data_IF_957991947223
#
_entry.id   IF_957991947223
#
_cell.length_a   1.000
_cell.length_b   1.000
_cell.length_c   1.000
_cell.angle_alpha   90.00
_cell.angle_beta   90.00
_cell.angle_gamma   90.00
#
_symmetry.space_group_name_H-M   'P 1'
#
loop_
_entity.id
_entity.type
_entity.pdbx_description
1 polymer ?
#
# COMPACT_ATOMS: atom_id res chain seq x y z
N UNK A 1 -11.01 -1.60 48.39
CA UNK A 1 -12.33 -2.27 46.99
C UNK A 1 -12.25 -0.85 46.90
N UNK A 2 -11.34 -0.67 45.35
CA UNK A 2 -11.07 0.90 44.58
C UNK A 2 -12.48 1.45 43.76
N UNK A 3 -13.19 1.86 44.29
CA UNK A 3 -14.11 2.50 43.64
C UNK A 3 -13.23 3.35 42.59
N UNK A 4 -13.45 2.68 41.39
CA UNK A 4 -12.76 3.66 39.84
C UNK A 4 -14.01 4.67 39.74
N UNK A 5 -14.29 5.84 40.07
CA UNK A 5 -14.91 6.36 39.57
C UNK A 5 -15.19 6.64 37.68
N UNK A 6 -15.94 5.77 37.56
CA UNK A 6 -16.65 5.92 35.94
C UNK A 6 -16.95 7.69 35.71
N UNK A 7 -16.11 8.31 35.65
CA UNK A 7 -16.67 9.35 34.46
C UNK A 7 -17.70 9.23 33.43
N UNK A 8 -18.71 9.66 33.26
CA UNK A 8 -19.68 9.18 32.46
C UNK A 8 -19.52 9.36 31.07
N UNK A 9 -19.34 9.02 30.12
CA UNK A 9 -18.71 8.30 29.37
C UNK A 9 -19.61 9.70 28.38
N UNK A 10 -20.65 10.53 28.35
CA UNK A 10 -21.57 11.54 27.90
C UNK A 10 -20.63 12.90 28.19
N UNK A 11 -20.33 12.87 29.38
CA UNK A 11 -19.10 13.70 30.07
C UNK A 11 -17.62 13.69 29.17
N UNK A 12 -17.13 12.57 28.75
CA UNK A 12 -15.61 12.53 28.12
C UNK A 12 -16.28 13.25 26.63
N UNK A 13 -17.85 12.30 25.94
CA UNK A 13 -17.86 12.75 24.80
C UNK A 13 -17.84 14.60 24.62
N UNK A 14 -18.83 15.05 25.66
CA UNK A 14 -18.77 16.32 25.09
C UNK A 14 -17.81 17.06 25.65
N UNK A 15 -16.28 16.69 26.09
CA UNK A 15 -15.27 17.44 26.24
C UNK A 15 -14.37 17.74 24.81
N UNK A 16 -14.43 15.99 24.29
CA UNK A 16 -13.55 15.39 23.60
C UNK A 16 -13.96 15.49 22.10
N UNK A 17 -15.33 14.95 21.96
CA UNK A 17 -15.61 14.64 20.67
C UNK A 17 -15.49 13.13 20.81
N UNK A 18 -16.75 12.89 19.92
CA UNK A 18 -16.78 10.98 19.71
C UNK A 18 -16.03 10.39 18.85
N UNK A 19 -15.41 11.11 18.03
CA UNK A 19 -14.50 11.15 17.18
C UNK A 19 -13.16 10.59 18.00
N UNK A 20 -11.96 11.66 18.56
CA UNK A 20 -11.28 11.59 19.34
C UNK A 20 -11.41 10.24 20.74
N UNK A 21 -12.41 9.86 21.34
CA UNK A 21 -12.87 8.86 21.97
C UNK A 21 -12.81 7.49 21.63
N UNK A 22 -13.47 7.27 20.18
CA UNK A 22 -13.71 6.31 19.22
C UNK A 22 -11.93 5.74 19.04
N UNK A 23 -11.71 6.74 18.28
CA UNK A 23 -9.75 6.67 18.02
C UNK A 23 -9.13 6.05 19.11
N UNK A 24 -9.16 6.96 20.31
CA UNK A 24 -9.07 6.28 21.52
C UNK A 24 -8.48 4.87 22.07
N UNK A 25 -10.22 4.98 21.95
CA UNK A 25 -10.70 3.43 22.48
C UNK A 25 -9.84 2.60 20.81
N UNK A 26 -10.49 2.63 20.12
CA UNK A 26 -9.48 1.62 18.57
C UNK A 26 -7.97 1.58 18.96
N UNK A 27 -7.32 2.60 19.13
CA UNK A 27 -5.70 2.46 19.52
C UNK A 27 -5.92 2.08 20.32
N UNK A 28 -5.97 1.99 21.75
CA UNK A 28 -6.20 0.79 22.64
C UNK A 28 -6.60 -0.54 22.29
N UNK A 29 -7.99 -1.01 21.95
CA UNK A 29 -8.35 -2.09 21.40
C UNK A 29 -6.84 -2.81 20.27
N UNK A 30 -6.72 -2.30 18.86
CA UNK A 30 -6.06 -2.78 18.23
C UNK A 30 -4.42 -2.56 18.80
N UNK A 31 -3.80 -1.96 19.52
CA UNK A 31 -2.36 -2.10 20.00
C UNK A 31 -1.81 -3.32 20.32
N UNK A 32 -2.58 -4.26 20.62
CA UNK A 32 -1.67 -5.36 20.62
C UNK A 32 -1.70 -6.47 19.81
N UNK A 33 -2.73 -5.79 18.64
CA UNK A 33 -2.31 -6.55 17.50
C UNK A 33 -1.86 -5.60 16.18
N UNK A 34 -1.43 -4.33 16.38
CA UNK A 34 -0.59 -3.96 16.03
C UNK A 34 0.57 -4.17 16.50
N UNK A 35 1.02 -3.99 17.62
CA UNK A 35 2.60 -4.80 17.80
C UNK A 35 2.71 -6.27 17.36
N UNK A 36 1.46 -6.92 17.53
CA UNK A 36 2.23 -8.60 16.84
C UNK A 36 2.39 -8.20 15.32
N UNK A 37 1.47 -7.18 14.51
CA UNK A 37 1.49 -7.24 13.20
C UNK A 37 3.03 -6.50 12.38
N UNK A 38 3.47 -5.77 13.32
CA UNK A 38 4.50 -5.45 13.34
C UNK A 38 6.08 -6.30 13.11
N UNK A 39 5.83 -6.73 14.36
CA UNK A 39 6.92 -7.93 14.39
C UNK A 39 6.98 -8.91 13.32
N UNK A 40 5.56 -9.39 12.72
CA UNK A 40 5.54 -10.03 11.63
C UNK A 40 6.33 -9.02 10.71
N UNK A 41 6.16 -7.87 10.24
CA UNK A 41 6.53 -7.28 9.15
C UNK A 41 8.34 -6.86 9.27
N UNK A 42 8.92 -6.71 10.76
CA UNK A 42 10.18 -6.88 11.08
C UNK A 42 10.74 -8.47 10.64
N UNK A 43 10.07 -9.19 11.20
CA UNK A 43 10.03 -10.67 10.50
C UNK A 43 10.73 -11.11 9.21
N UNK A 44 9.48 -10.63 8.06
CA UNK A 44 9.47 -10.61 7.15
C UNK A 44 11.02 -9.79 6.55
N UNK A 45 11.13 -8.31 6.57
CA UNK A 45 11.55 -7.13 6.25
C UNK A 45 13.10 -8.11 6.55
N UNK A 46 13.35 -8.11 7.41
CA UNK A 46 14.92 -8.88 7.96
C UNK A 46 15.16 -10.17 7.18
N UNK A 47 14.07 -11.18 6.84
CA UNK A 47 14.57 -12.27 6.31
C UNK A 47 14.89 -11.69 4.90
N UNK A 48 13.65 -11.17 3.98
CA UNK A 48 13.55 -10.15 2.93
C UNK A 48 14.30 -9.55 2.01
N UNK A 49 15.16 -8.62 3.13
CA UNK A 49 16.52 -7.27 2.88
C UNK A 49 17.56 -8.48 2.90
N UNK A 50 17.66 -9.88 2.88
CA UNK A 50 18.80 -10.32 2.69
C UNK A 50 18.38 -10.87 0.87
N UNK A 51 17.88 -10.81 0.12
CA UNK A 51 17.37 -11.21 -0.99
C UNK A 51 18.25 -10.32 -2.02
N UNK A 52 18.51 -8.87 -1.52
CA UNK A 52 18.71 -7.90 -2.51
C UNK A 52 20.30 -7.50 -2.00
N UNK A 53 21.12 -6.76 -2.99
CA UNK A 53 22.31 -6.44 -2.21
C UNK A 53 22.81 -5.23 -1.57
N UNK A 54 21.36 -4.64 -1.88
CA UNK A 54 21.17 -3.06 -1.35
C UNK A 54 19.44 -2.93 -2.03
N UNK A 55 19.16 -2.10 -0.51
CA UNK A 55 17.45 -2.17 -1.25
C UNK A 55 17.61 -0.98 -1.77
N UNK A 56 17.03 -1.38 -3.15
CA UNK A 56 16.40 -0.96 -4.65
C UNK A 56 16.05 0.67 -4.59
N UNK A 57 16.30 1.60 -5.33
CA UNK A 57 15.47 2.69 -4.64
C UNK A 57 15.74 3.63 -6.44
N UNK A 58 15.03 4.74 -6.62
CA UNK A 58 14.16 5.39 -7.39
C UNK A 58 13.62 6.22 -7.25
N UNK A 59 13.00 7.38 -7.75
CA UNK A 59 11.91 8.59 -7.42
C UNK A 59 10.99 7.94 -7.47
N UNK A 60 9.98 6.79 -7.84
CA UNK A 60 9.00 5.87 -6.97
C UNK A 60 8.99 4.56 -7.62
N UNK A 61 9.00 4.22 -5.80
CA UNK A 61 8.62 2.37 -6.01
C UNK A 61 6.97 2.26 -5.92
N UNK A 62 6.25 1.44 -7.27
CA UNK A 62 5.08 1.00 -7.17
C UNK A 62 5.03 -0.29 -6.57
N UNK A 63 4.72 -0.38 -5.40
CA UNK A 63 4.41 -1.70 -4.53
C UNK A 63 3.06 -2.35 -5.00
N UNK A 64 2.91 -3.55 -5.15
CA UNK A 64 2.22 -4.43 -5.66
C UNK A 64 1.78 -5.72 -4.59
N UNK A 65 0.73 -5.45 -3.72
CA UNK A 65 0.13 -6.89 -2.93
C UNK A 65 -0.64 -7.75 -3.81
N UNK A 66 -0.06 -9.23 -3.52
CA UNK A 66 -0.71 -10.43 -4.70
C UNK A 66 -0.94 -11.28 -3.49
N UNK A 67 -2.22 -12.07 -3.79
CA UNK A 67 -2.28 -13.79 -3.20
C UNK A 67 -2.80 -14.21 -3.86
N UNK A 68 -2.56 -15.00 -5.27
CA UNK A 68 -3.48 -15.93 -5.76
C UNK A 68 -4.15 -15.40 -6.82
N UNK A 69 -3.15 -14.46 -7.50
CA UNK A 69 -4.08 -13.68 -8.88
C UNK A 69 -3.00 -13.64 -9.97
N UNK A 70 -1.95 -14.88 -10.64
CA UNK A 70 -1.31 -14.67 -10.89
C UNK A 70 -1.59 -13.84 -12.40
N UNK A 71 -3.33 -13.99 -13.00
CA UNK A 71 -3.10 -13.26 -14.29
C UNK A 71 -3.33 -11.75 -14.06
N UNK A 72 -4.10 -11.33 -13.31
CA UNK A 72 -4.35 -10.28 -13.38
C UNK A 72 -2.95 -9.71 -12.74
N UNK A 73 -2.11 -9.84 -11.68
CA UNK A 73 -0.87 -9.66 -11.30
C UNK A 73 0.08 -9.41 -12.47
N UNK A 74 0.15 -9.99 -13.10
CA UNK A 74 0.60 -10.22 -14.74
C UNK A 74 0.45 -8.91 -16.13
N UNK A 75 -0.97 -8.40 -15.74
CA UNK A 75 -1.11 -7.65 -16.09
C UNK A 75 -0.98 -5.91 -15.17
N UNK A 76 -1.08 -6.22 -13.79
CA UNK A 76 -0.89 -4.88 -12.76
C UNK A 76 0.82 -4.63 -13.08
N UNK A 77 1.74 -5.51 -13.26
CA UNK A 77 2.90 -5.37 -13.12
C UNK A 77 3.70 -4.59 -14.81
N UNK A 78 2.66 -5.10 -15.67
CA UNK A 78 2.71 -4.55 -16.58
C UNK A 78 2.29 -3.02 -16.89
N UNK A 79 1.62 -2.72 -16.06
CA UNK A 79 0.57 -1.40 -16.58
C UNK A 79 1.78 -0.77 -15.67
N UNK A 80 2.18 -1.07 -15.08
CA UNK A 80 3.21 -0.15 -13.36
C UNK A 80 5.00 0.22 -14.62
N UNK A 81 5.45 -1.14 -15.20
CA UNK A 81 6.12 -1.33 -15.89
C UNK A 81 6.47 -0.01 -16.60
N UNK A 82 5.55 -0.03 -17.60
CA UNK A 82 4.94 0.46 -18.65
C UNK A 82 4.48 2.29 -18.92
N UNK A 83 4.91 2.90 -17.51
CA UNK A 83 4.59 3.81 -17.03
C UNK A 83 5.88 4.78 -17.81
N UNK A 84 5.46 6.32 -17.99
CA UNK A 84 6.21 6.88 -18.78
C UNK A 84 7.59 7.08 -18.36
N UNK A 85 7.30 7.45 -16.81
CA UNK A 85 8.49 7.52 -15.63
C UNK A 85 9.25 6.96 -16.15
N UNK A 86 10.88 6.90 -15.85
CA UNK A 86 11.95 5.97 -16.63
C UNK A 86 12.14 5.41 -15.04
N UNK A 87 12.56 6.47 -14.25
CA UNK A 87 13.25 6.69 -13.03
C UNK A 87 11.46 6.13 -11.69
N UNK A 88 11.99 5.16 -11.70
CA UNK A 88 10.95 3.88 -10.97
C UNK A 88 10.97 2.54 -11.25
N UNK A 89 10.73 1.82 -10.14
CA UNK A 89 10.75 0.60 -10.09
C UNK A 89 9.64 0.00 -9.04
N UNK A 90 9.00 -1.41 -9.35
CA UNK A 90 8.04 -1.91 -9.21
C UNK A 90 8.59 -3.31 -8.10
N UNK A 91 8.07 -3.21 -6.84
CA UNK A 91 8.00 -4.61 -5.71
C UNK A 91 6.99 -4.86 -5.94
N UNK A 92 7.04 -6.46 -6.28
CA UNK A 92 5.23 -7.62 -5.81
C UNK A 92 6.00 -8.08 -4.61
N UNK A 93 4.66 -7.96 -3.36
CA UNK A 93 4.89 -8.98 -2.54
C UNK A 93 3.98 -9.34 -2.50
N UNK A 94 4.36 -10.77 -2.89
CA UNK A 94 3.26 -12.40 -2.79
C UNK A 94 2.79 -12.35 -0.55
N UNK A 95 1.34 -12.87 -0.59
CA UNK A 95 1.28 -13.00 1.00
C UNK A 95 0.97 -14.73 1.02
N UNK A 96 2.74 -14.72 0.56
CA UNK A 96 2.69 -16.11 1.01
C UNK A 96 2.05 -17.54 0.40
N UNK A 97 1.68 -17.02 -0.79
CA UNK A 97 0.59 -18.07 -2.09
C UNK A 97 1.95 -18.35 -2.73
N UNK A 98 2.64 -18.09 -3.31
CA UNK A 98 4.45 -18.30 -4.21
C UNK A 98 3.96 -17.48 -5.38
N UNK A 99 4.63 -16.40 -6.09
CA UNK A 99 5.04 -15.81 -7.18
C UNK A 99 4.63 -16.67 -8.51
N UNK A 100 4.06 -16.11 -9.52
CA UNK A 100 3.88 -16.79 -10.49
C UNK A 100 5.07 -16.46 -11.25
N UNK A 101 5.42 -16.75 -12.66
CA UNK A 101 6.74 -16.71 -13.43
C UNK A 101 6.41 -14.83 -14.07
N UNK A 102 6.82 -14.65 -13.45
CA UNK A 102 7.27 -12.70 -13.74
C UNK A 102 8.19 -12.28 -15.00
N UNK A 103 7.93 -11.37 -15.38
CA UNK A 103 8.82 -10.61 -16.45
C UNK A 103 10.53 -10.33 -16.63
N UNK A 104 11.53 -10.34 -16.55
CA UNK A 104 12.90 -10.75 -16.21
C UNK A 104 13.36 -9.31 -16.55
N UNK A 105 12.75 -8.30 -15.95
CA UNK A 105 12.88 -6.81 -16.10
C UNK A 105 13.91 -6.11 -14.87
N UNK A 106 14.96 -5.60 -15.35
CA UNK A 106 15.73 -4.84 -14.52
C UNK A 106 15.12 -3.66 -12.97
N UNK A 107 13.93 -3.32 -13.72
CA UNK A 107 13.36 -2.72 -12.65
C UNK A 107 12.24 -3.38 -11.69
N UNK A 108 12.21 -4.62 -11.76
CA UNK A 108 10.92 -5.78 -11.58
C UNK A 108 11.94 -6.62 -10.30
N UNK A 109 11.05 -5.83 -8.77
CA UNK A 109 11.32 -6.83 -7.54
C UNK A 109 10.40 -7.71 -6.98
N UNK A 110 10.60 -8.89 -6.78
CA UNK A 110 9.33 -9.98 -6.76
C UNK A 110 9.82 -10.76 -4.98
N UNK A 111 8.81 -10.64 -4.23
CA UNK A 111 9.47 -11.53 -2.82
C UNK A 111 8.00 -11.99 -2.47
N UNK A 112 7.96 -13.21 -2.02
CA UNK A 112 7.17 -13.75 -1.36
C UNK A 112 7.29 -14.20 0.10
N UNK A 113 6.46 -13.72 0.88
CA UNK A 113 6.45 -13.85 2.16
C UNK A 113 6.17 -15.37 2.64
N UNK A 114 6.80 -15.13 3.99
CA UNK A 114 7.03 -16.48 4.53
C UNK A 114 5.73 -17.52 4.81
N UNK A 115 4.72 -16.88 5.02
CA UNK A 115 3.27 -17.32 4.96
C UNK A 115 2.31 -16.23 4.64
N UNK A 116 1.24 -16.58 4.83
CA UNK A 116 0.00 -15.61 4.67
C UNK A 116 -0.47 -15.51 5.90
N UNK A 117 -0.39 -13.78 5.63
CA UNK A 117 -0.79 -12.94 6.95
C UNK A 117 -2.14 -12.94 7.10
N UNK A 118 -2.75 -12.57 5.48
CA UNK A 118 -4.66 -12.37 5.69
C UNK A 118 -4.91 -10.87 5.65
N UNK A 119 -3.82 -10.07 5.89
CA UNK A 119 -3.34 -8.63 5.94
C UNK A 119 -2.70 -7.92 5.17
N UNK A 120 -3.38 -7.50 4.10
CA UNK A 120 -2.63 -6.61 2.66
C UNK A 120 -2.15 -5.00 3.21
N UNK A 121 -2.00 -5.02 4.63
CA UNK A 121 -1.15 -3.88 5.13
C UNK A 121 0.19 -4.21 5.44
N UNK A 122 -0.22 -5.52 5.96
CA UNK A 122 1.16 -5.98 6.04
C UNK A 122 1.98 -6.39 4.67
N UNK A 123 1.72 -6.56 4.07
CA UNK A 123 2.40 -6.98 2.59
C UNK A 123 2.43 -5.48 2.23
N UNK A 124 1.98 -4.31 1.94
CA UNK A 124 2.20 -3.52 1.70
C UNK A 124 3.18 -2.87 2.52
N UNK A 125 3.34 -2.94 3.69
CA UNK A 125 4.21 -2.33 4.86
C UNK A 125 5.63 -3.33 4.23
N UNK A 126 6.03 -4.51 4.00
CA UNK A 126 6.89 -4.88 4.19
C UNK A 126 7.60 -4.53 2.29
N UNK A 127 6.87 -4.30 0.96
CA UNK A 127 6.99 -3.96 0.25
C UNK A 127 7.29 -1.88 0.32
N UNK A 128 7.03 -1.38 1.13
CA UNK A 128 7.40 -0.03 1.74
C UNK A 128 8.80 -0.38 2.09
N UNK A 129 8.96 -0.79 3.24
CA UNK A 129 10.52 -0.62 3.69
C UNK A 129 11.74 -1.97 2.83
N UNK A 130 11.45 -2.50 1.84
CA UNK A 130 12.02 -3.09 0.99
C UNK A 130 12.83 -2.01 0.09
N UNK A 131 12.31 -0.49 -0.27
CA UNK A 131 12.56 0.25 -1.33
C UNK A 131 13.45 1.21 -0.33
N UNK A 132 14.17 2.12 -0.90
CA UNK A 132 14.46 3.84 -0.15
C UNK A 132 14.33 4.57 -1.58
N UNK A 133 13.26 4.35 -2.42
CA UNK A 133 12.79 5.33 -3.14
C UNK A 133 12.12 7.02 -2.50
N UNK A 134 12.01 7.76 -2.84
CA UNK A 134 11.37 8.88 -2.39
C UNK A 134 10.01 8.90 -2.17
N UNK A 135 9.54 8.09 -3.61
CA UNK A 135 7.97 8.25 -3.42
C UNK A 135 7.60 6.50 -3.43
N UNK A 136 6.48 6.11 -2.55
CA UNK A 136 5.94 5.16 -2.85
C UNK A 136 4.81 5.05 -3.37
N UNK A 137 4.11 4.34 -4.47
CA UNK A 137 2.71 4.28 -5.08
C UNK A 137 2.60 2.88 -4.63
N UNK A 138 0.26 2.61 -4.61
CA UNK A 138 -0.24 1.38 -4.51
C UNK A 138 -0.87 1.24 -5.58
N UNK A 139 -0.52 0.09 -6.12
CA UNK A 139 -1.30 -0.65 -7.49
C UNK A 139 -1.62 -2.08 -6.82
N UNK A 140 -3.28 -2.39 -6.58
CA UNK A 140 -3.61 -3.25 -6.52
C UNK A 140 -3.12 -4.24 -7.81
N UNK A 141 -3.18 -5.65 -7.39
CA UNK A 141 -2.58 -6.79 -8.34
C UNK A 141 -4.03 -7.16 -9.46
N UNK A 142 -4.76 -6.53 -9.29
CA UNK A 142 -6.40 -6.35 -10.00
C UNK A 142 -6.68 -4.95 -10.37
N UNK A 143 -5.99 -4.31 -10.62
CA UNK A 143 -5.79 -3.11 -11.16
C UNK A 143 -4.99 -2.60 -12.32
N UNK A 144 -5.17 -1.91 -13.20
CA UNK A 144 -4.48 -0.75 -13.78
C UNK A 144 -4.24 0.22 -13.97
N UNK A 145 -3.04 0.80 -14.26
CA UNK A 145 -2.68 2.16 -14.70
C UNK A 145 -2.81 2.82 -16.37
N UNK A 146 -3.45 3.36 -16.18
CA UNK A 146 -3.02 4.78 -17.60
C UNK A 146 -1.49 4.87 -17.92
N UNK A 147 -0.70 4.72 -18.95
CA UNK A 147 0.46 5.09 -18.93
C UNK A 147 1.27 6.19 -18.85
N UNK A 148 0.34 7.52 -18.61
CA UNK A 148 1.05 8.80 -17.69
C UNK A 148 0.62 8.79 -15.92
N UNK A 149 -0.03 8.04 -15.52
CA UNK A 149 -0.95 8.28 -14.20
C UNK A 149 0.69 8.63 -12.95
N UNK A 150 1.99 7.86 -13.27
CA UNK A 150 2.57 8.44 -12.07
C UNK A 150 3.31 9.84 -12.56
N UNK A 151 3.57 9.58 -14.11
CA UNK A 151 3.72 11.40 -14.09
C UNK A 151 2.86 12.44 -13.84
N UNK A 152 2.13 12.34 -14.02
CA UNK A 152 0.90 13.13 -13.39
C UNK A 152 0.66 13.27 -11.72
N UNK A 153 0.94 12.18 -11.06
CA UNK A 153 0.90 12.28 -9.48
C UNK A 153 2.38 13.42 -8.90
N UNK A 154 3.22 12.19 -9.75
CA UNK A 154 4.54 13.28 -9.07
C UNK A 154 4.46 14.77 -9.65
N UNK A 155 3.96 15.30 -10.77
CA UNK A 155 3.88 16.82 -10.99
C UNK A 155 3.07 17.45 -10.36
N UNK A 156 1.92 16.83 -9.31
CA UNK A 156 1.63 17.54 -8.30
C UNK A 156 2.47 17.43 -6.88
N UNK A 157 2.90 16.26 -6.79
CA UNK A 157 3.70 16.17 -5.29
C UNK A 157 5.20 16.56 -5.88
N UNK A 158 5.40 16.89 -6.23
CA UNK A 158 7.21 18.11 -6.75
C UNK A 158 6.78 19.52 -6.71
N UNK A 159 5.39 19.79 -7.23
CA UNK A 159 5.20 21.71 -6.86
C UNK A 159 5.62 22.36 -5.47
N UNK A 160 6.43 23.27 -6.00
CA UNK A 160 6.86 23.96 -4.52
C UNK A 160 5.87 23.81 -3.52
N UNK A 161 5.05 24.26 -3.59
CA UNK A 161 3.52 23.79 -2.09
C UNK A 161 2.93 22.60 -2.47
N UNK A 162 3.29 21.52 -3.36
CA UNK A 162 2.97 20.02 -3.28
C UNK A 162 2.56 19.53 -2.01
N UNK A 163 1.49 18.61 -2.03
CA UNK A 163 1.08 18.26 -0.78
C UNK A 163 1.86 16.70 -0.72
N UNK A 164 1.65 16.22 0.67
CA UNK A 164 2.71 14.80 1.23
C UNK A 164 2.24 13.41 0.32
N UNK A 165 1.05 13.69 -0.10
CA UNK A 165 0.30 12.56 -0.90
C UNK A 165 -0.74 13.19 -1.84
N UNK A 166 -0.90 12.35 -2.79
CA UNK A 166 -1.94 12.57 -3.91
C UNK A 166 -2.50 11.03 -4.42
N UNK A 167 -4.19 11.42 -4.72
CA UNK A 167 -4.51 10.11 -4.88
C UNK A 167 -5.56 10.18 -6.47
N UNK A 168 -5.73 9.81 -7.36
CA UNK A 168 -6.22 9.52 -8.74
C UNK A 168 -7.63 9.49 -8.79
N UNK A 169 -7.86 10.09 -9.44
CA UNK A 169 -9.74 8.90 -9.95
C UNK A 169 -9.66 7.46 -10.20
N UNK A 170 -10.63 7.39 -9.96
CA UNK A 170 -11.03 5.44 -10.29
C UNK A 170 -11.19 5.42 -11.64
N UNK A 171 -11.66 4.43 -12.60
CA UNK A 171 -12.27 4.37 -13.75
C UNK A 171 -12.28 2.96 -13.71
N UNK A 172 -13.90 2.41 -13.18
CA UNK A 172 -14.38 1.10 -13.54
C UNK A 172 -14.83 0.78 -14.77
N UNK A 173 -14.12 -0.39 -15.08
CA UNK A 173 -14.55 -1.22 -16.50
C UNK A 173 -15.03 -2.82 -16.09
N UNK A 174 -15.86 -3.26 -16.84
CA UNK A 174 -17.15 -4.07 -17.14
C UNK A 174 -15.45 -5.19 -17.54
N UNK A 175 -15.82 -6.28 -17.26
CA UNK A 175 -15.38 -7.62 -18.12
C UNK A 175 -15.29 -7.11 -19.49
N UNK A 176 -15.95 -6.88 -19.76
CA UNK A 176 -16.38 -6.72 -21.60
C UNK A 176 -15.42 -5.56 -22.00
N UNK A 177 -14.77 -4.86 -21.04
CA UNK A 177 -14.30 -3.09 -21.18
C UNK A 177 -14.63 -2.50 -21.35
N UNK A 178 -16.12 -2.10 -21.17
CA UNK A 178 -17.51 -0.74 -21.65
C UNK A 178 -16.77 -0.19 -19.99
N UNK A 179 -16.97 0.86 -20.39
CA UNK A 179 -16.72 2.14 -19.06
C UNK A 179 -17.96 1.77 -18.33
N UNK A 180 -17.68 1.30 -16.63
CA UNK A 180 -19.02 1.33 -16.10
C UNK A 180 -19.42 2.79 -15.08
N UNK A 181 -18.69 3.88 -14.64
CA UNK A 181 -18.36 4.89 -14.36
C UNK A 181 -16.81 5.00 -14.05
N UNK A 182 -16.75 6.58 -13.39
CA UNK A 182 -15.27 7.14 -12.99
C UNK A 182 -15.95 7.46 -11.46
N UNK A 183 -15.33 6.65 -10.53
CA UNK A 183 -14.95 7.57 -9.51
C UNK A 183 -13.90 8.75 -8.81
N UNK A 184 -14.61 9.79 -9.18
CA UNK A 184 -13.91 10.90 -8.82
C UNK A 184 -15.08 11.94 -7.56
N UNK A 185 -14.56 11.57 -6.13
CA UNK A 185 -15.22 12.99 -5.46
C UNK A 185 -14.62 13.84 -5.40
N UNK A 186 -14.63 15.30 -5.80
CA UNK A 186 -13.38 16.08 -5.72
C UNK A 186 -13.75 16.12 -4.08
N UNK A 187 -12.45 16.51 -2.95
CA UNK A 187 -12.54 16.39 -2.16
C UNK A 187 -13.15 18.08 -1.96
N UNK A 188 -14.04 18.37 -1.70
CA UNK A 188 -13.88 19.53 -1.27
C UNK A 188 -13.25 20.55 -0.02
#
# INVERSE_FOLDING_TARGET
MSRVARIPWTLLKAVFGWLVLFEARNKVLLAPSAVRLRRIEDAEVRRLAATFPSPPSARVATVIATHRRPEALLAAVRSALDQTVRDQLVIVVDDGAGLPELPDEPRLFAVSLSRNTGVAGVVRNVGIRLTRSRYVAFLDDDNLWEPDHLERALAVLDAPDGPDAVYTALRRVLPDGSEKDILSVPYD
#
